data_IF_686738617279
#
_entry.id   IF_686738617279
#
_cell.length_a   1.000
_cell.length_b   1.000
_cell.length_c   1.000
_cell.angle_alpha   90.00
_cell.angle_beta   90.00
_cell.angle_gamma   90.00
#
_symmetry.space_group_name_H-M   'P 1'
#
loop_
_entity.id
_entity.type
_entity.pdbx_description
1 polymer ?
#
# COMPACT_ATOMS: atom_id res chain seq x y z
N UNK A 1 28.43 -13.17 5.02
CA UNK A 1 28.34 -12.03 4.54
C UNK A 1 26.78 -12.13 3.82
N UNK A 2 26.28 -11.47 4.69
CA UNK A 2 24.98 -11.07 3.76
C UNK A 2 24.23 -9.56 3.73
N UNK A 3 24.83 -8.86 2.86
CA UNK A 3 24.41 -7.74 2.22
C UNK A 3 22.99 -7.51 1.77
N UNK A 4 22.02 -7.81 2.49
CA UNK A 4 20.82 -7.92 2.06
C UNK A 4 20.64 -6.32 1.24
N UNK A 5 21.15 -6.49 0.10
CA UNK A 5 20.51 -5.22 -0.69
C UNK A 5 19.21 -4.84 -0.63
N UNK A 6 18.57 -3.71 0.00
CA UNK A 6 17.25 -2.96 -0.25
C UNK A 6 17.13 -2.51 -1.23
N UNK A 7 16.54 -3.12 -2.21
CA UNK A 7 16.50 -3.13 -3.71
C UNK A 7 15.01 -1.46 -3.10
N UNK A 8 15.66 -0.46 -3.13
CA UNK A 8 14.25 0.18 -3.58
C UNK A 8 13.27 0.06 -3.57
N UNK A 9 12.18 0.11 -1.81
CA UNK A 9 11.47 -0.27 -0.89
C UNK A 9 10.15 0.18 -1.99
N UNK A 10 9.35 -1.23 -1.61
CA UNK A 10 8.13 -1.77 -2.18
C UNK A 10 7.20 -0.71 -2.34
N UNK A 11 6.03 -0.53 -3.34
CA UNK A 11 5.34 0.28 -3.11
C UNK A 11 4.18 -0.19 -2.13
N UNK A 12 3.60 0.67 -1.30
CA UNK A 12 2.37 0.12 -0.62
C UNK A 12 1.37 0.90 -0.90
N UNK A 13 0.07 -0.17 -0.72
CA UNK A 13 -1.14 0.46 -0.94
C UNK A 13 -1.76 0.35 0.46
N UNK A 14 -2.17 1.58 1.16
CA UNK A 14 -3.29 1.23 2.40
C UNK A 14 -5.00 2.00 1.77
N UNK A 15 -5.62 0.82 2.45
CA UNK A 15 -7.43 0.88 1.94
C UNK A 15 -7.28 0.88 3.43
N UNK A 16 -8.57 1.74 3.87
CA UNK A 16 -8.79 1.86 4.89
C UNK A 16 -7.32 1.03 6.36
N UNK A 17 -7.93 0.49 6.79
CA UNK A 17 -7.00 -0.18 7.87
C UNK A 17 -6.32 -1.30 6.72
N UNK A 18 -6.32 -1.56 5.97
CA UNK A 18 -5.60 -2.64 5.20
C UNK A 18 -4.30 -2.44 4.66
N UNK A 19 -3.14 -2.82 4.81
CA UNK A 19 -2.03 -2.44 4.18
C UNK A 19 -2.22 -3.85 3.28
N UNK A 20 -1.21 -3.55 1.60
CA UNK A 20 -0.71 -4.27 1.07
C UNK A 20 0.25 -3.78 0.10
N UNK A 21 1.34 -4.69 -0.14
CA UNK A 21 2.32 -4.18 -0.62
C UNK A 21 2.67 -4.91 -2.10
N UNK A 22 2.61 -3.66 -3.16
CA UNK A 22 3.03 -3.83 -4.38
C UNK A 22 3.97 -4.29 -4.91
N UNK A 23 4.60 -5.26 -5.70
CA UNK A 23 6.08 -5.09 -6.64
C UNK A 23 5.60 -4.40 -7.63
N UNK A 24 6.77 -3.52 -8.00
CA UNK A 24 7.21 -2.56 -9.19
C UNK A 24 7.39 -3.06 -10.15
N UNK A 25 7.02 -2.56 -11.45
CA UNK A 25 7.89 -2.86 -13.25
C UNK A 25 8.97 -2.05 -13.05
N UNK A 26 10.21 -2.64 -13.04
CA UNK A 26 11.22 -1.95 -13.91
C UNK A 26 11.20 -0.75 -15.22
N UNK A 27 9.73 -0.40 -15.38
CA UNK A 27 9.42 0.78 -16.30
C UNK A 27 9.65 2.33 -16.20
N UNK A 28 9.69 2.97 -16.91
CA UNK A 28 9.54 4.48 -16.89
C UNK A 28 8.26 5.00 -16.21
N UNK A 29 7.23 4.14 -16.57
CA UNK A 29 5.90 4.53 -15.96
C UNK A 29 5.64 4.22 -14.23
N UNK A 30 6.57 3.24 -13.90
CA UNK A 30 6.57 2.92 -12.43
C UNK A 30 7.45 4.12 -12.14
N UNK A 31 8.34 4.18 -12.61
CA UNK A 31 9.74 5.05 -11.73
C UNK A 31 8.46 6.31 -11.78
N UNK A 32 8.11 7.08 -12.66
CA UNK A 32 7.54 8.14 -12.78
C UNK A 32 6.46 8.37 -11.56
N UNK A 33 5.80 7.01 -11.38
CA UNK A 33 4.28 6.80 -10.19
C UNK A 33 4.65 6.63 -9.21
N UNK A 34 6.11 5.79 -8.99
CA UNK A 34 6.72 6.54 -7.50
C UNK A 34 7.15 7.83 -6.98
N UNK A 35 7.74 8.38 -8.30
CA UNK A 35 8.16 9.72 -7.86
C UNK A 35 7.06 10.96 -7.37
N UNK A 36 5.34 10.47 -7.65
CA UNK A 36 3.96 11.18 -7.10
C UNK A 36 4.08 10.75 -5.79
N UNK A 37 4.59 9.30 -4.98
CA UNK A 37 4.29 9.39 -3.41
C UNK A 37 5.22 10.37 -2.67
N UNK A 38 4.09 10.01 -1.03
CA UNK A 38 2.76 9.85 -0.99
C UNK A 38 2.12 10.51 -1.88
N UNK A 39 0.73 9.29 -2.38
CA UNK A 39 -0.36 9.74 -3.01
C UNK A 39 -1.73 9.58 -2.54
N UNK A 40 -2.78 10.06 -2.22
CA UNK A 40 -3.95 9.89 -2.06
C UNK A 40 -5.04 9.77 -2.93
N UNK A 41 -5.60 8.79 -3.78
CA UNK A 41 -6.60 9.13 -4.30
C UNK A 41 -7.85 8.45 -3.78
N UNK A 42 -9.17 9.19 -4.70
CA UNK A 42 -10.61 8.49 -4.26
C UNK A 42 -10.42 7.99 -5.61
N UNK A 43 -10.39 6.53 -5.51
CA UNK A 43 -11.00 5.64 -6.65
C UNK A 43 -12.00 5.11 -6.50
N UNK A 44 -13.12 5.21 -7.64
CA UNK A 44 -14.26 5.21 -7.99
C UNK A 44 -14.50 3.79 -8.55
N UNK A 45 -15.35 3.07 -8.40
CA UNK A 45 -15.83 1.59 -8.80
C UNK A 45 -16.17 1.67 -10.60
N UNK A 46 -15.83 0.94 -11.32
CA UNK A 46 -16.01 1.17 -12.83
C UNK A 46 -16.24 -0.63 -13.08
N UNK A 47 -17.93 -1.04 -13.75
CA UNK A 47 -18.08 -2.32 -13.90
C UNK A 47 -17.54 -3.29 -12.75
N UNK A 48 -17.99 -3.43 -11.79
CA UNK A 48 -17.90 -4.03 -10.58
C UNK A 48 -16.18 -5.17 -10.44
N UNK A 49 -15.69 -4.59 -11.36
CA UNK A 49 -13.97 -5.45 -11.60
C UNK A 49 -12.85 -4.62 -11.32
N UNK A 50 -13.02 -3.10 -11.21
CA UNK A 50 -11.59 -2.29 -11.37
C UNK A 50 -12.15 -1.14 -10.27
N UNK A 51 -11.29 -0.77 -9.87
CA UNK A 51 -11.08 1.00 -8.82
C UNK A 51 -10.07 1.71 -10.06
N UNK A 52 -10.95 3.06 -9.91
CA UNK A 52 -9.90 3.95 -11.54
C UNK A 52 -10.30 5.28 -10.45
N UNK A 53 -8.70 6.24 -10.84
CA UNK A 53 -8.67 7.24 -10.51
C UNK A 53 -7.79 8.40 -11.87
N UNK A 54 -8.07 9.61 -11.89
CA UNK A 54 -7.19 10.22 -13.13
C UNK A 54 -5.48 10.93 -11.41
N UNK A 55 -4.61 10.66 -11.75
CA UNK A 55 -3.12 11.00 -11.32
C UNK A 55 -3.27 12.72 -11.76
N UNK A 56 -2.73 13.28 -10.81
CA UNK A 56 -2.64 14.69 -11.18
C UNK A 56 -1.51 15.09 -12.03
N UNK A 57 -0.71 14.66 -12.57
CA UNK A 57 -0.23 14.64 -13.76
C UNK A 57 -0.05 13.75 -14.73
N UNK A 58 0.16 14.08 -15.87
CA UNK A 58 0.67 12.98 -17.06
C UNK A 58 1.69 12.10 -16.62
N UNK A 59 2.08 10.68 -16.80
CA UNK A 59 3.13 9.63 -17.01
C UNK A 59 3.49 9.59 -18.26
N UNK A 60 4.98 9.10 -18.29
CA UNK A 60 4.89 8.10 -19.63
C UNK A 60 4.49 7.03 -19.72
N UNK A 61 4.48 6.80 -21.12
CA UNK A 61 3.55 5.40 -21.53
C UNK A 61 4.01 4.50 -22.39
N UNK A 62 3.87 3.44 -22.27
CA UNK A 62 4.47 2.50 -23.12
C UNK A 62 3.53 1.29 -23.29
N UNK A 63 1.93 1.63 -23.56
CA UNK A 63 0.93 0.96 -23.15
C UNK A 63 0.92 -0.37 -24.01
N UNK A 64 0.38 -1.45 -23.91
CA UNK A 64 0.40 -2.97 -24.69
C UNK A 64 -0.68 -3.33 -23.99
N UNK A 65 -1.43 -4.17 -25.20
CA UNK A 65 -2.74 -5.21 -25.28
C UNK A 65 -2.34 -6.43 -24.36
N UNK A 66 -2.72 -6.63 -22.95
CA UNK A 66 -2.05 -7.24 -21.74
C UNK A 66 -2.97 -8.94 -22.22
N UNK A 67 -4.36 -8.61 -23.25
CA UNK A 67 -4.91 -9.93 -23.24
C UNK A 67 -5.52 -10.83 -22.41
N UNK A 68 -4.94 -10.73 -21.10
CA UNK A 68 -5.45 -10.90 -19.95
C UNK A 68 -5.39 -10.32 -18.84
N UNK A 69 -5.60 -9.74 -17.97
CA UNK A 69 -5.69 -8.89 -16.50
C UNK A 69 -5.98 -9.80 -15.62
N UNK A 70 -5.10 -9.78 -14.55
CA UNK A 70 -5.06 -10.57 -13.31
C UNK A 70 -5.95 -9.74 -12.16
N UNK A 71 -7.20 -9.91 -11.76
CA UNK A 71 -6.99 -9.23 -10.13
C UNK A 71 -5.79 -9.06 -8.94
N UNK A 72 -5.34 -7.41 -8.63
CA UNK A 72 -4.21 -7.33 -7.90
C UNK A 72 -3.42 -6.48 -9.28
N UNK A 73 -3.49 -6.66 -10.15
CA UNK A 73 -2.80 -5.37 -11.64
C UNK A 73 -2.79 -4.07 -11.33
N UNK A 74 -2.48 -3.32 -10.64
CA UNK A 74 -2.01 -1.96 -11.11
C UNK A 74 -1.74 -1.33 -12.20
N UNK A 75 -2.22 -0.58 -13.17
CA UNK A 75 -2.14 -0.36 -14.40
C UNK A 75 -2.20 1.18 -14.69
N UNK A 76 -2.03 1.83 -15.99
CA UNK A 76 -1.76 3.26 -16.18
C UNK A 76 -3.06 2.78 -17.59
N UNK A 77 -4.12 3.42 -17.63
CA UNK A 77 -5.01 3.55 -18.95
C UNK A 77 -4.63 4.81 -19.46
N UNK A 78 -4.74 5.21 -20.58
CA UNK A 78 -3.94 6.10 -21.50
C UNK A 78 -2.69 6.95 -20.48
N UNK A 79 -2.01 7.80 -20.03
CA UNK A 79 -1.62 8.56 -19.45
C UNK A 79 -1.16 9.45 -18.26
N UNK A 80 -3.15 8.98 -17.73
CA UNK A 80 -3.34 9.68 -16.11
C UNK A 80 -4.07 8.83 -15.36
N UNK A 81 -4.91 8.05 -15.85
CA UNK A 81 -5.84 7.09 -15.47
C UNK A 81 -5.50 5.68 -14.67
N UNK A 82 -5.40 5.58 -13.44
CA UNK A 82 -4.72 4.82 -12.68
C UNK A 82 -5.99 3.73 -12.54
N UNK A 83 -5.60 2.53 -12.66
CA UNK A 83 -6.48 1.42 -12.30
C UNK A 83 -5.84 0.67 -11.54
N UNK A 84 -6.79 -0.34 -10.65
CA UNK A 84 -6.37 -1.62 -9.48
C UNK A 84 -7.87 -2.35 -9.98
N UNK A 85 -7.08 -3.21 -10.38
CA UNK A 85 -7.99 -4.42 -10.85
C UNK A 85 -8.28 -5.22 -9.33
N UNK A 86 -9.47 -5.81 -8.95
CA UNK A 86 -9.81 -7.00 -8.04
C UNK A 86 -9.94 -7.95 -8.83
N UNK A 87 -10.59 -8.45 -9.81
CA UNK A 87 -10.77 -9.34 -10.34
C UNK A 87 -10.34 -9.56 -12.08
N UNK A 88 -10.26 -10.89 -12.22
CA UNK A 88 -9.75 -11.29 -13.77
C UNK A 88 -10.38 -10.43 -14.82
N UNK A 89 -10.03 -10.29 -15.92
CA UNK A 89 -10.69 -9.80 -16.89
C UNK A 89 -10.26 -9.78 -18.32
N UNK A 90 -10.29 -10.22 -19.46
CA UNK A 90 -10.18 -9.96 -20.98
C UNK A 90 -10.52 -8.67 -21.66
N UNK A 91 -9.32 -8.42 -22.23
CA UNK A 91 -10.07 -7.13 -22.97
C UNK A 91 -8.59 -7.01 -24.07
N UNK A 92 -8.73 -6.46 -24.90
CA UNK A 92 -8.05 -5.52 -26.14
C UNK A 92 -7.86 -4.09 -26.31
N UNK A 93 -7.87 -3.70 -24.91
CA UNK A 93 -7.24 -2.49 -24.82
C UNK A 93 -6.06 -2.61 -23.85
N UNK A 94 -5.40 -1.44 -24.33
CA UNK A 94 -3.99 -1.01 -24.43
C UNK A 94 -3.90 -0.45 -22.95
N UNK A 95 -3.06 -0.87 -21.89
CA UNK A 95 -2.50 -0.30 -20.67
C UNK A 95 -1.29 -0.42 -20.38
N UNK A 96 -0.08 0.43 -19.71
CA UNK A 96 0.32 0.40 -19.11
C UNK A 96 0.56 -0.17 -17.88
N UNK A 97 1.52 -1.18 -17.13
CA UNK A 97 2.30 -2.21 -16.04
C UNK A 97 2.56 -1.15 -15.16
N UNK A 98 2.78 -1.24 -14.01
CA UNK A 98 2.70 0.00 -13.07
C UNK A 98 3.34 -1.32 -11.86
N UNK A 99 2.69 -2.07 -11.40
CA UNK A 99 2.78 -3.65 -10.34
C UNK A 99 1.52 -4.23 -10.10
N UNK A 100 2.14 -5.11 -8.96
CA UNK A 100 0.91 -6.16 -8.93
C UNK A 100 1.19 -5.99 -7.57
N UNK A 101 -0.22 -6.70 -6.78
CA UNK A 101 -0.62 -7.14 -5.33
C UNK A 101 -0.80 -8.49 -5.70
N UNK A 102 -0.40 -9.21 -4.58
CA UNK A 102 -0.04 -10.72 -4.86
C UNK A 102 -1.11 -11.50 -3.49
N UNK A 103 -1.65 -10.18 -2.81
CA UNK A 103 -2.92 -11.00 -1.76
C UNK A 103 -4.22 -10.22 -2.20
N UNK A 104 -4.49 -11.06 -3.65
CA UNK A 104 -5.78 -10.80 -4.19
C UNK A 104 -6.76 -11.14 -3.06
N UNK A 105 -7.34 -12.06 -2.60
CA UNK A 105 -8.70 -12.12 -1.51
C UNK A 105 -8.72 -10.97 -0.70
N UNK A 106 -7.50 -10.94 0.26
CA UNK A 106 -7.16 -9.38 0.98
C UNK A 106 -7.81 -8.07 0.33
N UNK A 107 -7.23 -8.05 -1.16
CA UNK A 107 -7.08 -7.07 -2.05
C UNK A 107 -8.98 -6.84 -1.51
N UNK A 108 -9.81 -7.54 -2.20
CA UNK A 108 -11.24 -7.78 -2.59
C UNK A 108 -11.91 -7.52 -1.50
N UNK A 109 -11.28 -7.85 -0.80
CA UNK A 109 -12.00 -7.53 0.71
C UNK A 109 -12.08 -6.51 1.21
N UNK A 110 -10.98 -6.16 0.90
CA UNK A 110 -10.43 -4.43 1.38
C UNK A 110 -11.56 -3.48 0.04
N UNK A 111 -11.25 -3.90 -1.06
CA UNK A 111 -12.14 -2.60 -1.95
C UNK A 111 -13.18 -2.67 -1.61
N UNK A 112 -14.39 -3.45 -1.57
CA UNK A 112 -15.42 -4.04 -1.27
C UNK A 112 -16.30 -3.00 -2.42
N UNK A 113 -17.36 -2.61 -2.14
CA UNK A 113 -18.66 -2.35 -3.19
C UNK A 113 -17.92 -0.53 -3.12
N UNK A 114 -18.34 0.31 -4.33
CA UNK A 114 -18.25 1.34 -4.81
C UNK A 114 -16.60 2.31 -4.40
N UNK A 115 -17.08 3.57 -3.96
CA UNK A 115 -15.75 4.67 -4.29
C UNK A 115 -15.19 3.83 -2.30
N UNK A 116 -13.46 3.85 -2.90
CA UNK A 116 -12.93 3.89 -1.27
C UNK A 116 -11.59 5.23 -2.00
N UNK A 117 -11.09 5.03 -0.99
CA UNK A 117 -9.66 5.94 -0.67
C UNK A 117 -8.39 5.44 -0.45
N UNK A 118 -7.32 5.28 -1.20
CA UNK A 118 -6.29 5.01 -1.16
C UNK A 118 -5.11 5.54 -1.15
N UNK A 119 -4.77 5.45 -0.23
CA UNK A 119 -2.93 5.67 -0.04
C UNK A 119 -2.26 5.10 -0.60
N UNK A 120 -1.45 5.36 -1.29
CA UNK A 120 -0.09 4.89 -2.05
C UNK A 120 1.35 5.38 -1.32
N UNK A 121 2.22 4.70 -0.48
CA UNK A 121 3.31 5.46 0.09
C UNK A 121 4.48 4.32 -0.57
N UNK A 122 5.55 4.55 -0.08
CA UNK A 122 6.90 3.75 0.16
C UNK A 122 6.81 2.99 1.14
N UNK A 123 7.04 1.59 0.91
CA UNK A 123 7.65 1.01 2.33
C UNK A 123 8.86 1.89 3.11
N UNK A 124 8.25 2.34 4.10
CA UNK A 124 9.51 2.80 5.26
C UNK A 124 10.37 2.12 5.56
N UNK A 125 11.44 2.17 5.17
CA UNK A 125 12.95 1.37 5.76
C UNK A 125 13.03 1.39 6.98
N UNK A 126 12.80 2.41 7.69
CA UNK A 126 12.84 2.77 8.56
C UNK A 126 12.15 2.27 10.00
N UNK A 127 12.23 0.65 10.12
CA UNK A 127 11.19 0.38 11.25
C UNK A 127 12.62 -0.95 11.73
N UNK A 128 13.77 -1.05 11.65
CA UNK A 128 14.71 -1.73 12.53
C UNK A 128 15.49 -1.00 13.44
N UNK A 129 14.86 -0.61 14.27
CA UNK A 129 15.83 -0.87 15.47
C UNK A 129 16.39 -1.84 15.76
N UNK A 130 17.69 -1.62 16.17
CA UNK A 130 18.42 -2.95 16.26
C UNK A 130 18.25 -2.94 18.25
N UNK A 131 17.23 -3.28 18.40
CA UNK A 131 17.00 -3.72 19.91
C UNK A 131 19.03 -4.30 20.46
N UNK A 132 19.50 -3.34 21.53
CA UNK A 132 20.89 -3.47 22.02
C UNK A 132 20.48 -4.96 22.53
N UNK A 133 21.07 -6.02 22.07
CA UNK A 133 21.07 -7.24 22.32
C UNK A 133 21.60 -7.72 23.99
N UNK A 134 20.46 -7.78 24.56
CA UNK A 134 20.86 -8.56 26.57
C UNK A 134 21.03 -9.36 26.35
N UNK A 135 23.19 -9.66 26.06
CA UNK A 135 23.46 -10.86 26.69
C UNK A 135 23.82 -10.06 28.84
N UNK A 136 22.95 -11.26 29.03
CA UNK A 136 22.85 -11.76 30.58
C UNK A 136 24.07 -12.03 31.26
N UNK A 137 24.95 -11.08 32.16
CA UNK A 137 25.67 -11.15 33.14
C UNK A 137 26.46 -10.24 34.15
N UNK A 138 25.35 -10.17 34.94
CA UNK A 138 26.13 -9.92 36.98
C UNK A 138 27.44 -8.72 36.53
N UNK A 139 26.91 -7.45 37.13
CA UNK A 139 27.60 -6.71 37.79
C UNK A 139 26.85 -5.94 39.08
N UNK A 140 26.50 -5.83 40.19
CA UNK A 140 25.29 -5.35 41.18
C UNK A 140 26.06 -3.74 40.92
N UNK A 141 24.64 -2.90 41.09
CA UNK A 141 24.45 -1.70 41.92
C UNK A 141 23.30 -1.63 42.08
N UNK A 142 23.03 -0.61 42.81
CA UNK A 142 21.90 -0.09 43.74
C UNK A 142 21.51 1.40 42.87
N UNK A 143 20.13 1.40 43.03
CA UNK A 143 19.51 2.91 43.82
C UNK A 143 18.32 3.04 42.98
N UNK A 144 16.96 3.16 43.93
CA UNK A 144 15.94 4.31 44.04
C UNK A 144 15.27 4.69 43.08
N UNK A 145 13.90 4.02 43.32
CA UNK A 145 12.66 4.69 43.59
C UNK A 145 12.09 5.96 42.79
N UNK A 146 11.12 5.26 41.95
CA UNK A 146 10.11 6.13 42.18
C UNK A 146 8.51 4.99 41.28
N UNK A 147 7.77 5.20 42.04
CA UNK A 147 6.70 4.37 41.96
C UNK A 147 5.64 5.38 41.13
N UNK A 148 4.44 4.44 39.89
CA UNK A 148 3.36 5.28 39.81
C UNK A 148 2.69 3.96 39.50
N UNK A 149 1.24 3.99 39.71
CA UNK A 149 0.49 3.14 39.81
C UNK A 149 -0.07 3.09 38.41
N UNK A 150 -0.83 2.03 37.95
CA UNK A 150 -2.19 1.74 37.02
C UNK A 150 -3.27 2.02 36.82
N UNK A 151 -4.33 2.39 35.90
CA UNK A 151 -5.67 2.80 35.96
C UNK A 151 -5.29 4.67 35.56
N UNK A 152 -6.50 5.28 34.18
CA UNK A 152 -7.58 4.83 33.54
C UNK A 152 -7.41 5.50 32.33
N UNK A 153 -7.99 4.39 31.22
CA UNK A 153 -8.91 5.29 30.29
C UNK A 153 -9.51 4.23 29.86
N UNK A 154 -10.84 4.16 30.05
CA UNK A 154 -12.31 3.52 29.20
C UNK A 154 -12.95 4.43 29.30
N UNK A 155 -13.43 5.06 28.30
CA UNK A 155 -14.67 5.94 27.97
C UNK A 155 -15.01 5.91 26.85
N UNK A 156 -15.89 4.74 26.21
CA UNK A 156 -17.61 4.74 26.18
C UNK A 156 -17.97 5.48 25.19
N UNK A 157 -18.84 4.40 24.47
CA UNK A 157 -19.62 4.44 23.56
C UNK A 157 -20.96 5.59 23.72
N UNK A 158 -21.29 6.69 23.11
CA UNK A 158 -22.68 7.35 23.21
C UNK A 158 -23.02 7.23 21.97
N UNK A 159 -24.78 6.44 21.53
CA UNK A 159 -25.76 5.86 20.49
C UNK A 159 -26.89 7.01 20.75
N UNK A 160 -26.83 7.98 19.42
CA UNK A 160 -28.39 8.51 18.95
C UNK A 160 -28.41 9.21 18.24
N UNK A 161 -29.16 8.83 16.91
CA UNK A 161 -30.14 9.35 16.64
C UNK A 161 -30.61 11.59 16.40
N UNK A 162 -30.23 11.95 15.30
CA UNK A 162 -31.15 12.33 14.79
C UNK A 162 -31.38 12.19 13.22
#
# INVERSE_FOLDING_TARGET
>A
MSATNSSAGDLQLTIESSVFTASVFDNPTASAFRSLLPLNLRMSDLNGNEKHADLPTALPTASTDPGSIRAGDLMLYGSRTLVLWYEDYSTNYTYTRIGAIEDFDGLVAAVGEGQIDVEFATEDSSASNPTPSSNRASSSINMSSYGWPPLVFLFLIYVLRY
#
